data_IF_140218589226
#
_entry.id   IF_140218589226
#
_cell.length_a   1.000
_cell.length_b   1.000
_cell.length_c   1.000
_cell.angle_alpha   90.00
_cell.angle_beta   90.00
_cell.angle_gamma   90.00
#
_symmetry.space_group_name_H-M   'P 1'
#
loop_
_entity.id
_entity.type
_entity.pdbx_description
1 polymer ?
#
# COMPACT_ATOMS: atom_id res chain seq x y z
N UNK A 1 -5.22 13.69 31.62
CA UNK A 1 -6.22 14.14 30.45
C UNK A 1 -5.10 14.15 28.96
N UNK A 2 -5.37 13.03 28.09
CA UNK A 2 -4.15 13.51 26.89
C UNK A 2 -4.79 14.72 26.19
N UNK A 3 -2.96 15.58 25.60
CA UNK A 3 -3.33 16.56 25.03
C UNK A 3 -3.43 16.05 23.49
N UNK A 4 -4.53 17.55 22.97
CA UNK A 4 -4.58 16.90 21.08
C UNK A 4 -2.87 17.26 20.63
N UNK A 5 -2.71 16.30 19.66
CA UNK A 5 -1.20 16.67 18.99
C UNK A 5 -1.79 16.47 17.50
N UNK A 6 -1.30 16.74 17.17
CA UNK A 6 -1.25 16.28 15.07
C UNK A 6 -0.04 15.40 15.16
N UNK A 7 -0.69 14.54 14.26
CA UNK A 7 -0.01 13.34 13.72
C UNK A 7 1.08 13.82 13.43
N UNK A 8 2.53 12.90 13.24
CA UNK A 8 3.72 12.79 12.35
C UNK A 8 3.46 12.47 11.16
N UNK A 9 4.15 13.46 10.09
CA UNK A 9 4.17 12.71 8.93
C UNK A 9 4.89 11.14 8.99
N UNK A 10 3.64 10.52 7.55
CA UNK A 10 3.88 8.91 7.55
C UNK A 10 4.73 8.49 6.38
N UNK A 11 5.41 7.56 6.05
CA UNK A 11 5.92 7.03 4.63
C UNK A 11 4.91 6.46 3.89
N UNK A 12 4.41 7.03 2.69
CA UNK A 12 3.71 6.58 1.83
C UNK A 12 3.93 5.29 0.86
N UNK A 13 3.69 4.21 0.91
CA UNK A 13 3.35 2.62 0.29
C UNK A 13 2.36 2.97 -0.44
N UNK A 14 2.48 2.02 -1.46
CA UNK A 14 1.63 1.83 -2.72
C UNK A 14 1.86 0.41 -3.39
N UNK A 15 0.83 -1.22 -2.81
CA UNK A 15 1.36 -2.11 -3.51
C UNK A 15 0.74 -2.12 -4.90
N UNK A 16 1.75 -2.73 -5.82
CA UNK A 16 1.26 -2.73 -7.20
C UNK A 16 0.53 -4.27 -7.85
N UNK A 17 -0.48 -4.52 -8.33
CA UNK A 17 -0.72 -6.21 -8.91
C UNK A 17 -1.50 -5.60 -10.17
N UNK A 18 -0.38 -6.91 -10.81
CA UNK A 18 -0.55 -6.80 -12.43
C UNK A 18 0.21 -8.16 -13.16
N UNK A 19 -0.64 -8.48 -14.08
CA UNK A 19 0.10 -9.87 -15.24
C UNK A 19 1.20 -9.16 -16.08
N UNK A 20 0.83 -7.64 -16.16
CA UNK A 20 1.51 -6.90 -17.54
C UNK A 20 3.11 -6.12 -16.23
N UNK A 21 4.25 -6.77 -17.14
CA UNK A 21 5.56 -5.98 -16.29
C UNK A 21 5.29 -4.94 -16.33
N UNK A 22 5.23 -4.19 -18.35
CA UNK A 22 5.56 -3.07 -18.80
C UNK A 22 4.54 -1.87 -17.85
N UNK A 23 3.40 -2.37 -17.33
CA UNK A 23 2.38 -1.65 -16.35
C UNK A 23 3.11 -1.04 -15.06
N UNK A 24 3.72 -1.62 -14.54
CA UNK A 24 4.37 -1.13 -13.09
C UNK A 24 5.57 -0.11 -13.47
N UNK A 25 5.79 0.36 -14.98
CA UNK A 25 6.84 1.50 -15.33
C UNK A 25 6.22 2.75 -15.30
N UNK A 26 4.80 1.93 -16.06
CA UNK A 26 4.26 3.50 -16.04
C UNK A 26 3.16 3.53 -15.79
N UNK A 27 2.62 3.31 -14.76
CA UNK A 27 2.18 3.85 -12.94
C UNK A 27 3.13 4.61 -12.21
N UNK A 28 4.56 3.96 -12.01
CA UNK A 28 5.35 4.44 -10.98
C UNK A 28 5.62 6.14 -11.41
N UNK A 29 5.23 5.99 -12.86
CA UNK A 29 5.91 7.58 -13.67
C UNK A 29 4.66 8.52 -12.93
N UNK A 30 3.23 7.63 -13.37
CA UNK A 30 2.43 8.53 -12.55
C UNK A 30 2.11 8.83 -11.36
N UNK A 31 2.90 8.07 -10.70
CA UNK A 31 2.63 7.97 -9.43
C UNK A 31 3.67 8.79 -8.51
N UNK A 32 4.73 9.39 -9.33
CA UNK A 32 6.30 9.58 -8.98
C UNK A 32 6.05 11.41 -9.37
N UNK A 33 4.51 11.51 -10.61
CA UNK A 33 4.80 12.53 -10.92
C UNK A 33 3.82 13.74 -9.45
N UNK A 34 2.80 12.71 -9.12
CA UNK A 34 1.83 13.08 -8.31
C UNK A 34 2.54 12.94 -6.92
N UNK A 35 3.39 12.09 -6.48
CA UNK A 35 3.84 11.85 -4.67
C UNK A 35 5.03 12.23 -4.81
N UNK A 36 5.97 12.26 -5.66
CA UNK A 36 7.48 12.67 -5.45
C UNK A 36 8.38 11.46 -6.07
N UNK A 37 9.70 11.88 -5.75
CA UNK A 37 10.62 10.62 -6.37
C UNK A 37 10.30 9.56 -5.76
N UNK A 38 10.92 8.38 -6.42
CA UNK A 38 10.45 7.07 -5.42
C UNK A 38 11.92 6.75 -4.88
N UNK A 39 11.71 6.63 -3.92
CA UNK A 39 13.17 5.87 -2.93
C UNK A 39 13.25 4.74 -2.36
N UNK A 40 12.15 3.41 -2.56
CA UNK A 40 12.45 2.44 -2.50
C UNK A 40 11.09 1.81 -3.78
N UNK A 41 11.84 0.69 -4.34
CA UNK A 41 10.98 -0.70 -4.96
C UNK A 41 11.47 -1.59 -5.09
N UNK A 42 10.38 -2.71 -4.57
CA UNK A 42 10.77 -3.77 -4.02
C UNK A 42 10.68 -4.76 -5.42
N UNK A 43 11.66 -5.82 -5.30
CA UNK A 43 11.79 -7.29 -6.45
C UNK A 43 10.02 -7.21 -6.90
N UNK A 44 9.79 -7.77 -8.21
CA UNK A 44 8.56 -8.68 -8.46
C UNK A 44 8.87 -9.67 -7.93
N UNK A 45 7.24 -9.57 -7.47
CA UNK A 45 7.25 -11.03 -6.71
C UNK A 45 5.58 -11.87 -6.95
N UNK A 46 5.98 -13.31 -7.23
CA UNK A 46 4.35 -13.45 -7.67
C UNK A 46 3.58 -13.81 -6.79
N UNK A 47 2.37 -13.42 -7.46
CA UNK A 47 0.98 -13.59 -6.21
C UNK A 47 0.23 -14.23 -6.93
N UNK A 48 -0.16 -15.31 -5.98
CA UNK A 48 -0.59 -16.55 -6.22
C UNK A 48 -2.02 -16.67 -4.60
N UNK A 49 -1.60 -15.68 -3.84
CA UNK A 49 -2.48 -16.11 -2.38
C UNK A 49 -3.88 -16.19 -2.59
N UNK A 50 -4.23 -15.51 -3.84
CA UNK A 50 -6.20 -15.68 -3.96
C UNK A 50 -6.31 -15.81 -5.14
N UNK A 51 -7.44 -16.53 -5.25
CA UNK A 51 -8.27 -16.67 -6.62
C UNK A 51 -9.14 -15.67 -7.10
N UNK A 52 -9.17 -13.90 -6.01
CA UNK A 52 -9.95 -13.06 -5.87
C UNK A 52 -9.95 -12.38 -7.56
N UNK A 53 -8.83 -12.06 -7.73
CA UNK A 53 -7.98 -10.75 -8.61
C UNK A 53 -8.51 -11.95 -9.95
N UNK A 54 -8.20 -13.30 -9.89
CA UNK A 54 -7.85 -14.18 -11.30
C UNK A 54 -8.82 -14.68 -12.06
N UNK A 55 -10.21 -14.18 -11.92
CA UNK A 55 -11.33 -13.95 -12.99
C UNK A 55 -10.98 -12.52 -13.45
N UNK A 56 -10.70 -11.14 -12.48
CA UNK A 56 -10.55 -10.12 -13.39
C UNK A 56 -9.62 -10.16 -14.16
N UNK A 57 -8.34 -10.32 -13.40
CA UNK A 57 -6.77 -9.77 -14.32
C UNK A 57 -6.31 -11.07 -14.56
N UNK A 58 -6.97 -12.13 -14.52
CA UNK A 58 -5.61 -13.53 -15.02
C UNK A 58 -5.12 -13.97 -14.20
N UNK A 59 -4.63 -14.94 -14.63
CA UNK A 59 -3.58 -16.01 -13.78
C UNK A 59 -2.10 -14.91 -13.89
N UNK A 60 -0.68 -15.71 -13.58
CA UNK A 60 0.22 -15.03 -13.59
C UNK A 60 0.54 -13.68 -12.85
N UNK A 61 -0.29 -13.04 -12.10
CA UNK A 61 -0.26 -12.00 -11.48
C UNK A 61 1.16 -12.12 -10.52
N UNK A 62 1.93 -10.59 -10.53
CA UNK A 62 2.84 -9.86 -10.04
C UNK A 62 2.76 -8.76 -9.40
N UNK A 63 3.10 -9.13 -7.97
CA UNK A 63 3.21 -7.51 -7.15
C UNK A 63 4.08 -7.06 -6.78
N UNK A 64 4.58 -5.69 -6.82
CA UNK A 64 5.70 -5.16 -6.56
C UNK A 64 5.17 -3.58 -5.53
N UNK A 65 5.79 -3.45 -4.45
CA UNK A 65 6.12 -2.14 -3.85
C UNK A 65 6.89 -1.15 -3.82
N UNK A 66 6.25 -0.22 -4.35
CA UNK A 66 6.77 1.38 -3.65
C UNK A 66 6.79 2.34 -2.76
N UNK A 67 7.55 2.82 -2.50
CA UNK A 67 8.08 4.09 -1.48
C UNK A 67 8.46 5.50 -1.80
N UNK A 68 7.82 6.69 -1.33
CA UNK A 68 8.46 7.58 -2.04
C UNK A 68 9.00 8.41 -0.91
N UNK A 69 9.93 9.31 -1.46
CA UNK A 69 11.03 9.83 -0.40
C UNK A 69 10.28 11.26 0.23
N UNK A 70 9.15 11.91 -0.25
CA UNK A 70 8.36 12.72 0.50
C UNK A 70 7.51 12.18 1.62
N UNK A 71 7.09 12.87 2.75
CA UNK A 71 6.31 12.06 3.60
C UNK A 71 5.11 12.62 3.89
N UNK A 72 3.83 12.06 4.04
CA UNK A 72 2.59 12.68 3.79
C UNK A 72 1.97 12.75 5.26
N UNK A 73 0.94 13.98 5.23
CA UNK A 73 0.05 13.63 6.32
C UNK A 73 -0.97 12.53 6.15
N UNK A 74 -1.40 11.62 7.76
CA UNK A 74 -1.71 10.32 7.28
C UNK A 74 -3.17 10.80 7.12
N UNK A 75 -4.05 12.17 7.03
CA UNK A 75 -5.26 12.14 6.87
C UNK A 75 -5.11 12.25 5.19
N UNK A 76 -4.44 12.45 4.18
CA UNK A 76 -4.47 12.20 3.13
C UNK A 76 -4.39 11.08 2.44
N UNK A 77 -4.87 9.84 2.99
CA UNK A 77 -4.56 8.15 2.68
C UNK A 77 -5.68 8.25 1.37
N UNK A 78 -7.03 9.06 2.25
CA UNK A 78 -8.86 8.92 1.64
C UNK A 78 -8.08 9.52 -0.04
N UNK A 79 -7.55 10.82 0.43
CA UNK A 79 -7.67 11.11 -1.59
C UNK A 79 -6.61 10.15 -2.57
N UNK A 80 -5.84 9.62 -1.65
CA UNK A 80 -4.32 8.49 -2.11
C UNK A 80 -5.00 7.17 -3.11
N UNK A 81 -6.19 6.77 -1.85
CA UNK A 81 -6.70 5.80 -2.65
C UNK A 81 -7.62 6.52 -3.68
N UNK A 82 -8.90 7.37 -3.54
CA UNK A 82 -9.44 8.16 -4.63
C UNK A 82 -8.31 8.21 -5.50
N UNK A 83 -7.61 8.54 -5.40
CA UNK A 83 -6.69 9.02 -7.12
C UNK A 83 -6.26 7.61 -7.64
N UNK A 84 -5.52 6.60 -6.59
CA UNK A 84 -5.18 5.39 -7.22
C UNK A 84 -6.23 4.36 -7.88
N UNK A 85 -7.58 4.61 -7.46
CA UNK A 85 -9.06 4.32 -8.17
C UNK A 85 -8.80 4.58 -9.39
N UNK A 86 -8.94 6.05 -9.89
CA UNK A 86 -9.03 6.82 -10.61
C UNK A 86 -7.63 6.27 -11.85
N UNK A 87 -6.34 5.75 -11.13
CA UNK A 87 -5.47 5.00 -12.06
C UNK A 87 -6.22 4.04 -12.76
N UNK A 88 -6.60 2.96 -12.26
CA UNK A 88 -7.16 1.59 -11.92
C UNK A 88 -8.17 1.65 -13.15
N UNK A 89 -9.05 2.38 -13.38
CA UNK A 89 -10.05 2.93 -14.26
C UNK A 89 -9.19 3.41 -15.63
N UNK A 90 -8.16 4.05 -15.79
CA UNK A 90 -7.27 4.77 -16.75
C UNK A 90 -6.68 3.16 -17.47
N UNK A 91 -6.74 1.91 -16.56
CA UNK A 91 -6.02 1.00 -17.41
C UNK A 91 -6.75 -0.44 -17.10
N UNK A 92 -7.93 0.04 -18.09
CA UNK A 92 -8.98 -1.23 -18.03
C UNK A 92 -8.55 -1.70 -19.14
N UNK A 93 -9.28 -3.07 -19.27
CA UNK A 93 -9.08 -3.98 -20.40
C UNK A 93 -10.31 -3.18 -21.71
N UNK A 94 -9.81 -2.74 -22.83
CA UNK A 94 -10.23 -2.22 -23.79
C UNK A 94 -11.87 -3.19 -23.87
N UNK A 95 -12.90 -2.22 -23.95
CA UNK A 95 -14.18 -2.72 -24.08
C UNK A 95 -14.50 -3.50 -23.11
N UNK A 96 -13.90 -3.81 -21.74
CA UNK A 96 -14.38 -4.12 -20.87
C UNK A 96 -14.08 -3.62 -19.47
N UNK A 97 -14.73 -3.60 -18.32
CA UNK A 97 -14.78 -3.03 -17.39
C UNK A 97 -13.68 -3.93 -16.12
N UNK A 98 -13.01 -5.23 -17.22
CA UNK A 98 -12.12 -5.83 -15.89
C UNK A 98 -10.81 -5.08 -16.06
N UNK A 99 -9.98 -4.92 -14.54
CA UNK A 99 -8.64 -3.98 -14.45
C UNK A 99 -7.54 -4.66 -14.70
N UNK A 100 -6.86 -4.28 -15.34
CA UNK A 100 -5.43 -4.82 -15.58
C UNK A 100 -4.68 -4.39 -14.50
N UNK A 101 -4.03 -3.55 -13.40
CA UNK A 101 -4.11 -3.20 -12.43
C UNK A 101 -4.69 -3.09 -10.84
N UNK A 102 -3.93 -3.36 -9.93
CA UNK A 102 -4.74 -3.16 -8.71
C UNK A 102 -3.84 -2.26 -7.90
N UNK A 103 -4.03 -1.28 -7.14
CA UNK A 103 -3.21 -0.35 -6.53
C UNK A 103 -3.85 -0.32 -4.96
N UNK A 104 -3.32 -0.65 -4.08
CA UNK A 104 -3.36 -0.52 -2.31
C UNK A 104 -2.26 0.69 -2.09
N UNK A 105 -2.62 1.49 -1.92
CA UNK A 105 -2.36 2.54 -1.10
C UNK A 105 -2.56 2.47 0.30
N UNK A 106 -1.20 2.55 1.12
CA UNK A 106 -0.90 2.57 2.39
C UNK A 106 0.29 3.16 2.76
N UNK A 107 0.04 3.62 4.47
CA UNK A 107 1.57 4.29 5.05
C UNK A 107 1.83 3.23 6.27
N UNK A 108 3.40 3.71 6.15
CA UNK A 108 4.28 2.80 7.38
C UNK A 108 4.45 4.04 8.31
N UNK A 109 4.15 3.25 9.74
CA UNK A 109 4.80 3.70 10.61
C UNK A 109 5.22 3.59 11.58
N UNK A 110 6.69 3.80 12.53
CA UNK A 110 7.10 2.77 13.70
C UNK A 110 6.37 1.92 14.34
N UNK A 111 5.19 2.07 14.54
CA UNK A 111 4.29 1.21 15.16
C UNK A 111 3.52 0.46 14.16
N UNK A 112 3.39 0.62 13.38
CA UNK A 112 2.06 0.22 12.33
C UNK A 112 2.12 0.27 10.75
N UNK A 113 1.43 -0.94 10.03
CA UNK A 113 1.41 -0.70 8.53
C UNK A 113 -0.29 -0.94 8.08
N UNK A 114 -0.53 0.74 7.86
CA UNK A 114 -1.98 1.12 7.79
C UNK A 114 -2.14 0.96 5.66
N UNK A 115 -3.13 0.48 5.28
CA UNK A 115 -3.78 -0.15 4.41
C UNK A 115 -5.13 1.09 3.93
N UNK A 116 -5.56 1.69 3.19
CA UNK A 116 -6.40 2.40 2.99
C UNK A 116 -8.01 1.18 1.45
N UNK A 117 -9.07 1.10 2.23
CA UNK A 117 -9.62 0.04 1.26
C UNK A 117 -10.81 0.42 1.05
N UNK A 118 -11.73 0.58 -0.02
CA UNK A 118 -13.12 0.78 -0.15
C UNK A 118 -13.80 -0.22 0.21
N UNK A 119 -13.34 -1.39 0.91
CA UNK A 119 -14.41 -2.38 1.75
C UNK A 119 -14.77 -2.13 2.84
N UNK A 120 -15.56 -2.30 3.68
CA UNK A 120 -16.10 -2.58 4.91
C UNK A 120 -15.49 -3.92 5.78
N UNK A 121 -14.94 -4.05 6.56
CA UNK A 121 -14.85 -5.29 7.38
C UNK A 121 -15.05 -4.98 8.80
N UNK A 122 -15.43 -6.11 9.77
CA UNK A 122 -15.00 -5.57 11.45
C UNK A 122 -13.72 -5.04 11.71
N UNK A 123 -12.85 -5.49 11.32
CA UNK A 123 -11.53 -4.72 11.65
C UNK A 123 -11.03 -3.38 11.00
N UNK A 124 -12.18 -2.74 10.21
CA UNK A 124 -11.57 -1.73 9.21
C UNK A 124 -12.27 -0.40 9.49
N UNK A 125 -11.96 0.59 10.12
CA UNK A 125 -12.49 1.81 10.51
C UNK A 125 -12.43 2.53 9.52
N UNK A 126 -13.94 3.24 9.34
CA UNK A 126 -14.38 4.34 8.52
C UNK A 126 -13.67 5.54 8.60
N UNK A 127 -13.45 6.09 7.60
CA UNK A 127 -12.04 7.61 7.79
C UNK A 127 -13.51 8.53 7.08
N UNK A 128 -13.95 8.44 5.94
CA UNK A 128 -14.49 9.33 4.62
C UNK A 128 -15.25 8.91 3.73
N UNK A 129 -15.70 9.33 3.00
CA UNK A 129 -15.85 9.04 1.06
C UNK A 129 -15.88 7.68 1.05
N UNK A 130 -16.62 6.97 1.56
CA UNK A 130 -16.24 5.71 1.51
C UNK A 130 -14.59 4.36 1.67
N UNK A 131 -14.03 5.17 1.81
CA UNK A 131 -12.44 4.42 2.46
C UNK A 131 -12.43 4.30 4.36
N UNK A 132 -12.10 3.42 4.30
CA UNK A 132 -11.97 2.70 5.65
C UNK A 132 -10.28 2.28 5.71
N UNK A 133 -9.96 2.74 6.51
CA UNK A 133 -8.26 2.11 7.15
C UNK A 133 -8.37 1.36 8.02
N UNK A 134 -7.28 0.12 7.52
CA UNK A 134 -6.92 -1.29 7.80
C UNK A 134 -5.37 -1.47 8.97
N UNK A 135 -5.63 -1.82 9.47
CA UNK A 135 -4.56 -1.74 10.39
C UNK A 135 -3.50 -3.17 9.80
N UNK A 136 -3.35 -3.20 8.68
CA UNK A 136 -2.58 -4.83 8.10
C UNK A 136 -1.46 -5.58 9.06
N UNK A 137 -0.35 -4.56 9.70
CA UNK A 137 0.36 -4.97 10.26
C UNK A 137 0.65 -4.17 11.13
N UNK A 138 1.67 -4.71 12.77
CA UNK A 138 2.00 -4.27 13.77
C UNK A 138 3.30 -4.44 14.37
N UNK A 139 4.21 -3.21 14.64
CA UNK A 139 5.50 -3.49 14.91
C UNK A 139 5.70 -3.74 16.31
N UNK A 140 6.31 -5.03 16.61
CA UNK A 140 7.03 -5.46 18.23
C UNK A 140 8.17 -5.73 18.06
N UNK A 141 8.80 -5.26 19.26
CA UNK A 141 9.87 -4.75 19.74
C UNK A 141 10.82 -6.12 19.70
N UNK A 142 12.13 -6.18 18.94
CA UNK A 142 12.66 -7.37 19.12
C UNK A 142 11.84 -8.51 17.94
N UNK A 143 10.98 -8.53 17.47
CA UNK A 143 10.38 -9.16 16.18
C UNK A 143 10.03 -8.96 15.07
N UNK A 144 10.37 -7.02 14.73
CA UNK A 144 9.94 -6.60 13.85
C UNK A 144 8.51 -6.27 13.58
N UNK A 145 7.74 -5.96 12.21
CA UNK A 145 6.39 -6.26 12.18
C UNK A 145 6.09 -7.42 11.78
N UNK A 146 4.69 -7.74 12.84
CA UNK A 146 3.72 -9.22 12.62
C UNK A 146 2.46 -8.83 12.09
N UNK A 147 1.81 -9.83 12.06
CA UNK A 147 0.70 -9.53 10.87
C UNK A 147 -0.44 -9.78 12.30
N UNK A 148 -1.73 -9.27 12.22
CA UNK A 148 -2.86 -9.89 12.96
C UNK A 148 -3.27 -11.10 12.51
N UNK A 149 -4.40 -11.76 12.73
CA UNK A 149 -5.50 -12.43 12.82
C UNK A 149 -5.90 -12.72 11.56
N UNK A 150 -6.69 -11.34 11.46
CA UNK A 150 -7.22 -11.04 10.01
C UNK A 150 -6.76 -10.06 8.84
N UNK A 151 -5.16 -9.69 9.30
CA UNK A 151 -3.74 -10.10 7.68
C UNK A 151 -4.16 -10.90 7.06
N UNK A 152 -4.76 -10.72 5.48
CA UNK A 152 -4.36 -10.92 4.12
C UNK A 152 -3.33 -11.91 4.11
N UNK A 153 -3.38 -13.25 3.59
CA UNK A 153 -2.32 -14.21 3.43
C UNK A 153 -0.82 -13.82 3.02
N UNK A 154 -0.93 -13.21 1.89
CA UNK A 154 0.44 -12.36 1.53
C UNK A 154 1.13 -11.44 2.56
N UNK A 155 0.45 -10.64 2.89
CA UNK A 155 0.75 -9.64 3.81
C UNK A 155 1.52 -10.83 5.43
N UNK A 156 1.85 -11.34 5.24
CA UNK A 156 2.21 -12.60 6.99
C UNK A 156 3.19 -13.42 5.77
N UNK A 157 3.68 -13.27 4.72
CA UNK A 157 4.70 -14.13 4.24
C UNK A 157 6.01 -13.31 4.43
N UNK A 158 7.11 -14.08 4.20
CA UNK A 158 8.49 -13.46 5.00
C UNK A 158 8.51 -12.38 4.22
N UNK A 159 8.70 -12.24 2.63
CA UNK A 159 8.96 -11.46 2.04
C UNK A 159 8.65 -9.93 2.14
N UNK A 160 7.44 -9.77 2.25
CA UNK A 160 6.09 -9.11 2.72
C UNK A 160 7.17 -8.23 3.94
N UNK A 161 6.71 -9.23 5.15
CA UNK A 161 7.57 -9.09 6.62
C UNK A 161 8.72 -8.16 6.27
N UNK A 162 9.78 -8.44 5.57
CA UNK A 162 10.92 -7.99 5.22
C UNK A 162 11.05 -6.44 4.89
N UNK A 163 9.96 -6.77 3.48
CA UNK A 163 10.03 -5.33 3.06
C UNK A 163 9.64 -4.23 3.45
N UNK A 164 8.30 -4.33 4.48
CA UNK A 164 8.00 -3.63 5.57
C UNK A 164 8.63 -3.33 6.48
N UNK A 165 9.51 -3.57 7.18
CA UNK A 165 10.57 -3.69 8.13
C UNK A 165 12.00 -3.01 7.51
N UNK A 166 12.13 -3.28 6.35
CA UNK A 166 12.60 -2.39 5.67
C UNK A 166 12.43 -0.84 5.31
N UNK A 167 11.30 -0.89 4.99
CA UNK A 167 10.89 0.52 4.72
C UNK A 167 10.04 1.46 5.97
N UNK A 168 10.28 0.60 6.77
CA UNK A 168 9.97 1.54 8.47
C UNK A 168 11.26 1.67 9.10
N UNK A 169 12.77 1.26 8.07
CA UNK A 169 14.00 1.78 9.20
C UNK A 169 14.03 2.62 8.19
N UNK A 170 13.66 2.72 6.55
CA UNK A 170 14.10 3.83 5.73
C UNK A 170 12.99 5.58 6.34
N UNK A 171 11.92 4.93 6.91
CA UNK A 171 11.10 5.80 7.66
C UNK A 171 11.99 6.29 8.86
N UNK A 172 11.96 5.67 10.07
CA UNK A 172 13.16 5.53 10.55
C UNK A 172 13.93 6.73 10.52
N UNK A 173 14.80 6.92 9.57
CA UNK A 173 15.87 7.63 9.28
C UNK A 173 15.42 8.81 8.73
N UNK A 174 14.55 8.93 7.94
CA UNK A 174 13.48 10.32 7.49
C UNK A 174 13.29 10.92 8.68
N UNK A 175 12.29 10.52 10.01
CA UNK A 175 12.16 11.40 11.23
C UNK A 175 12.75 11.53 12.13
N UNK A 176 13.84 11.05 11.92
CA UNK A 176 15.34 11.50 13.11
C UNK A 176 16.28 12.82 12.52
N UNK A 177 15.56 13.25 10.45
CA UNK A 177 16.13 14.12 10.16
C UNK A 177 15.55 15.27 9.96
N UNK A 178 14.50 15.17 11.06
CA UNK A 178 13.72 16.52 10.88
C UNK A 178 13.73 17.11 11.90
#
# INVERSE_FOLDING_TARGET
MGKVKHPLAVKLVIGMISREENLFKEVEKELSQKFGSIDFESPLLSFHYTNHYKKEMGANLKRKFVSFAKLINPAKIVEIKLFTNQIEKNFLYPRSNRRRLNLDPGYVTLAKLVLATSKNFQHRIYIREGIYADITLRYRRGKGFVPWEWTYPDYKSKEYLEIFNHLREIYRHQILKC
#
